data_IF_006228585310
#
_entry.id   IF_006228585310
#
_cell.length_a   1.000
_cell.length_b   1.000
_cell.length_c   1.000
_cell.angle_alpha   90.00
_cell.angle_beta   90.00
_cell.angle_gamma   90.00
#
_symmetry.space_group_name_H-M   'P 1'
#
loop_
_entity.id
_entity.type
_entity.pdbx_description
1 polymer ?
#
# COMPACT_ATOMS: atom_id res chain seq x y z
N UNK A 1 -24.02 -3.85 -0.87
CA UNK A 1 -22.50 -3.31 -0.75
C UNK A 1 -21.64 -4.36 -0.02
N UNK A 2 -20.54 -4.74 -0.59
CA UNK A 2 -19.70 -5.84 -0.94
C UNK A 2 -18.98 -6.10 1.00
N UNK A 3 -19.37 -6.99 1.72
CA UNK A 3 -18.98 -7.26 2.63
C UNK A 3 -17.45 -7.83 2.75
N UNK A 4 -17.09 -8.10 2.01
CA UNK A 4 -15.62 -8.41 1.27
C UNK A 4 -14.53 -7.18 1.22
N UNK A 5 -15.40 -5.99 0.58
CA UNK A 5 -14.92 -4.60 0.70
C UNK A 5 -15.18 -3.78 2.30
N UNK A 6 -15.37 -3.84 3.07
CA UNK A 6 -15.94 -4.12 4.41
C UNK A 6 -14.99 -4.33 5.51
N UNK A 7 -14.74 -5.78 4.91
CA UNK A 7 -13.66 -6.13 6.12
C UNK A 7 -12.27 -5.72 6.04
N UNK A 8 -12.01 -5.32 4.61
CA UNK A 8 -10.78 -4.79 3.53
C UNK A 8 -10.51 -3.26 4.29
N UNK A 9 -11.58 -2.58 4.67
CA UNK A 9 -11.57 -1.54 4.89
C UNK A 9 -11.20 -1.31 6.42
N UNK A 10 -11.90 -1.95 7.34
CA UNK A 10 -11.67 -2.04 8.81
C UNK A 10 -10.48 -3.08 8.83
N UNK A 11 -9.52 -3.93 8.31
CA UNK A 11 -8.51 -4.49 8.39
C UNK A 11 -7.65 -3.28 8.15
N UNK A 12 -7.72 -2.43 7.37
CA UNK A 12 -6.63 -1.25 6.91
C UNK A 12 -6.66 0.15 7.83
N UNK A 13 -8.08 0.14 8.41
CA UNK A 13 -8.03 0.91 9.50
C UNK A 13 -7.41 0.35 10.86
N UNK A 14 -7.39 -0.97 11.71
CA UNK A 14 -7.23 -1.50 12.76
C UNK A 14 -5.43 -1.29 12.26
N UNK A 15 -5.00 -1.50 11.29
CA UNK A 15 -4.08 -1.68 11.08
C UNK A 15 -2.84 0.08 11.18
N UNK A 16 -3.74 0.76 10.88
CA UNK A 16 -3.13 1.84 11.00
C UNK A 16 -3.34 2.41 12.36
N UNK A 17 -4.78 2.07 12.86
CA UNK A 17 -4.62 2.86 14.46
C UNK A 17 -3.67 1.98 15.44
N UNK A 18 -3.36 0.60 15.41
CA UNK A 18 -1.90 -0.03 16.42
C UNK A 18 -0.92 0.83 15.61
N UNK A 19 -0.84 1.20 14.77
CA UNK A 19 0.72 2.26 14.09
C UNK A 19 0.49 3.26 14.79
N UNK A 20 -1.15 3.89 14.65
CA UNK A 20 -0.82 5.55 15.55
C UNK A 20 -0.43 5.41 17.21
N UNK A 21 -1.15 4.11 17.65
CA UNK A 21 -0.85 3.76 19.14
C UNK A 21 0.41 3.23 19.72
N UNK A 22 1.02 2.37 18.53
CA UNK A 22 2.39 2.26 18.90
C UNK A 22 3.60 3.68 18.60
N UNK A 23 3.31 4.24 17.81
CA UNK A 23 4.06 5.63 17.65
C UNK A 23 3.97 6.73 19.10
N UNK A 24 2.68 7.03 19.58
CA UNK A 24 1.88 7.49 20.76
C UNK A 24 2.54 6.74 21.66
N UNK A 25 2.77 5.81 22.08
CA UNK A 25 3.50 5.21 23.39
C UNK A 25 4.75 5.49 23.28
N UNK A 26 5.49 5.40 22.06
CA UNK A 26 6.83 5.79 21.77
C UNK A 26 7.19 6.86 22.45
N UNK A 27 6.48 8.09 21.88
CA UNK A 27 6.32 9.50 21.85
C UNK A 27 6.30 9.81 23.74
N UNK A 28 5.08 9.37 24.01
CA UNK A 28 5.36 9.63 25.18
C UNK A 28 6.22 8.58 26.06
N UNK A 29 6.78 7.86 25.83
CA UNK A 29 7.83 7.14 26.68
C UNK A 29 8.91 8.04 26.42
N UNK A 30 9.33 8.81 25.48
CA UNK A 30 10.70 9.32 25.49
C UNK A 30 10.35 10.64 26.06
N UNK A 31 9.10 11.18 25.80
CA UNK A 31 9.00 12.48 26.59
C UNK A 31 9.01 12.33 28.03
N UNK A 32 8.54 11.17 28.39
CA UNK A 32 8.66 10.61 30.14
C UNK A 32 10.26 10.75 30.40
N UNK A 33 11.33 9.95 29.37
CA UNK A 33 12.48 9.69 29.80
C UNK A 33 13.47 10.95 29.86
N UNK A 34 12.49 11.86 28.38
CA UNK A 34 13.88 13.12 28.84
C UNK A 34 12.97 14.19 30.09
N UNK A 35 12.23 13.88 30.09
CA UNK A 35 11.79 14.75 31.70
C UNK A 35 12.81 13.96 32.64
N UNK A 36 12.77 12.20 32.87
CA UNK A 36 13.44 11.60 34.06
C UNK A 36 15.30 12.11 34.34
N UNK A 37 15.47 12.39 32.66
CA UNK A 37 16.48 12.26 32.62
C UNK A 37 17.25 14.19 32.77
N UNK A 38 16.41 15.21 32.63
CA UNK A 38 16.31 16.79 32.77
C UNK A 38 16.63 16.38 34.60
N UNK A 39 15.50 16.30 35.35
CA UNK A 39 15.41 15.94 36.75
C UNK A 39 16.61 15.45 37.54
N UNK A 40 17.22 14.21 36.61
CA UNK A 40 18.49 13.07 36.77
C UNK A 40 19.65 14.71 36.86
N UNK A 41 20.14 14.90 35.71
CA UNK A 41 20.86 16.32 36.05
C UNK A 41 20.66 17.44 36.91
N UNK A 42 19.44 17.51 36.75
CA UNK A 42 19.07 18.61 37.49
C UNK A 42 19.40 17.91 39.32
N UNK A 43 19.02 16.74 39.75
CA UNK A 43 19.64 16.52 40.80
C UNK A 43 20.92 16.20 41.22
N UNK A 44 22.05 16.52 39.92
CA UNK A 44 23.31 16.48 40.06
C UNK A 44 23.68 15.10 39.89
N UNK A 45 22.93 13.86 38.68
CA UNK A 45 23.41 12.83 38.29
C UNK A 45 23.64 11.86 39.39
N UNK A 46 23.09 11.91 40.49
CA UNK A 46 23.52 11.02 41.40
C UNK A 46 22.21 10.10 41.77
N UNK A 47 22.45 8.70 40.94
CA UNK A 47 22.18 7.66 41.19
C UNK A 47 21.75 7.26 42.64
N UNK A 48 20.00 7.60 42.98
CA UNK A 48 19.17 6.90 43.94
C UNK A 48 19.78 5.24 44.39
N UNK A 49 20.77 4.75 45.33
CA UNK A 49 20.59 2.90 45.38
C UNK A 49 19.40 2.82 46.39
N UNK A 50 18.62 2.17 45.94
CA UNK A 50 17.47 1.63 46.63
C UNK A 50 18.33 1.09 48.34
N UNK A 51 17.57 0.96 48.94
CA UNK A 51 17.87 0.66 50.45
C UNK A 51 17.39 -1.20 49.88
N UNK A 52 18.21 -1.86 51.09
CA UNK A 52 18.27 -3.55 50.90
C UNK A 52 16.56 -3.66 51.35
N UNK A 53 16.11 -4.49 50.59
CA UNK A 53 14.61 -4.52 50.80
C UNK A 53 13.47 -3.99 49.67
N UNK A 54 14.25 -3.22 48.86
CA UNK A 54 13.48 -2.61 47.83
C UNK A 54 12.57 -3.50 46.34
N UNK A 55 13.47 -4.69 46.64
CA UNK A 55 13.04 -5.72 45.47
C UNK A 55 12.02 -6.89 46.50
N UNK A 56 10.78 -7.91 45.85
CA UNK A 56 10.28 -8.09 46.14
C UNK A 56 10.66 -10.01 46.71
N UNK A 57 12.22 -9.53 46.82
CA UNK A 57 13.18 -10.55 47.41
C UNK A 57 13.34 -10.40 48.80
N UNK A 58 13.00 -10.74 49.84
CA UNK A 58 12.92 -10.88 51.16
C UNK A 58 14.54 -10.30 51.82
N UNK A 59 15.41 -11.16 51.01
CA UNK A 59 16.88 -10.74 51.04
C UNK A 59 17.55 -9.62 50.44
N UNK A 60 16.70 -8.71 49.59
CA UNK A 60 17.57 -8.19 48.64
C UNK A 60 18.09 -8.98 47.33
N UNK A 61 18.79 -10.11 47.29
CA UNK A 61 19.09 -10.86 46.48
C UNK A 61 18.17 -10.73 45.49
N UNK A 62 18.43 -10.62 44.35
CA UNK A 62 17.60 -10.26 42.66
C UNK A 62 18.37 -11.69 42.25
N UNK A 63 17.80 -12.95 42.12
CA UNK A 63 18.11 -14.18 41.38
C UNK A 63 18.80 -13.48 40.12
N UNK A 64 20.06 -14.11 40.06
CA UNK A 64 21.08 -13.92 38.95
C UNK A 64 19.98 -14.96 37.63
N UNK A 65 19.76 -14.05 37.14
CA UNK A 65 19.27 -15.08 35.46
C UNK A 65 20.04 -16.18 34.95
N UNK A 66 19.84 -17.52 35.47
CA UNK A 66 20.77 -17.89 34.78
C UNK A 66 21.03 -18.05 33.13
N UNK A 67 22.08 -17.72 33.14
CA UNK A 67 22.08 -18.01 31.46
C UNK A 67 22.20 -19.06 30.90
N UNK A 68 20.71 -19.38 29.98
CA UNK A 68 20.62 -20.55 29.33
C UNK A 68 22.16 -20.90 28.21
N UNK A 69 23.04 -21.35 28.58
CA UNK A 69 23.93 -21.85 27.76
C UNK A 69 23.16 -22.99 26.74
N UNK A 70 22.93 -22.60 25.46
CA UNK A 70 22.20 -22.67 24.52
C UNK A 70 23.11 -24.09 24.01
N UNK A 71 23.14 -24.81 23.25
CA UNK A 71 24.38 -26.11 22.81
C UNK A 71 24.28 -25.16 21.12
N UNK A 72 25.41 -25.75 20.64
CA UNK A 72 25.94 -25.12 19.67
C UNK A 72 24.94 -26.01 18.65
N UNK A 73 24.81 -27.23 18.74
CA UNK A 73 23.63 -27.51 18.52
C UNK A 73 22.02 -27.10 18.03
N UNK A 74 21.73 -27.02 19.14
CA UNK A 74 20.13 -26.40 19.37
C UNK A 74 20.30 -24.97 18.57
N UNK A 75 21.63 -23.55 18.85
CA UNK A 75 21.43 -23.02 17.68
C UNK A 75 21.44 -23.36 16.38
N UNK A 76 22.07 -24.16 15.89
CA UNK A 76 22.03 -24.41 14.42
C UNK A 76 21.02 -25.23 14.06
N UNK A 77 20.24 -25.55 14.65
CA UNK A 77 18.71 -26.10 14.26
C UNK A 77 17.76 -24.93 14.12
N UNK A 78 17.86 -23.99 15.50
CA UNK A 78 17.21 -22.72 15.46
C UNK A 78 17.75 -22.37 14.27
N UNK A 79 19.01 -21.66 13.82
CA UNK A 79 19.24 -21.05 12.60
C UNK A 79 18.75 -21.82 11.26
N UNK A 80 18.30 -22.96 10.90
CA UNK A 80 17.75 -23.66 10.00
C UNK A 80 16.50 -23.43 9.56
N UNK A 81 15.73 -23.22 10.95
CA UNK A 81 14.32 -23.27 11.44
C UNK A 81 14.18 -21.43 10.67
N UNK A 82 15.05 -20.67 10.99
CA UNK A 82 15.04 -19.18 11.08
C UNK A 82 15.08 -19.14 9.23
N UNK A 83 16.16 -19.59 8.71
CA UNK A 83 16.35 -19.62 7.31
C UNK A 83 14.92 -19.97 6.35
N UNK A 84 14.18 -21.56 6.76
CA UNK A 84 13.54 -22.01 6.23
C UNK A 84 12.12 -21.21 6.49
N UNK A 85 11.96 -20.33 7.08
CA UNK A 85 10.70 -19.48 7.81
C UNK A 85 11.27 -18.10 6.62
N UNK A 86 12.51 -17.92 6.86
CA UNK A 86 12.56 -16.67 5.75
C UNK A 86 12.47 -16.99 4.23
N UNK A 87 12.99 -18.18 3.82
CA UNK A 87 12.64 -18.49 2.54
C UNK A 87 11.16 -18.64 2.12
N UNK A 88 10.33 -19.35 2.76
CA UNK A 88 8.94 -18.80 2.48
C UNK A 88 7.97 -17.50 2.69
N UNK A 89 9.10 -16.65 3.50
CA UNK A 89 8.58 -15.28 3.69
C UNK A 89 9.03 -14.74 2.26
N UNK A 90 9.86 -15.00 1.72
CA UNK A 90 10.82 -14.41 0.28
C UNK A 90 9.60 -14.84 -0.77
N UNK A 91 9.05 -16.25 -0.73
CA UNK A 91 8.47 -17.01 -1.87
C UNK A 91 6.75 -16.53 -2.26
N UNK A 92 6.54 -16.24 -0.71
CA UNK A 92 5.52 -15.69 -0.14
C UNK A 92 5.30 -14.03 -0.92
N UNK A 93 5.94 -13.16 -0.33
CA UNK A 93 6.16 -11.98 -1.00
C UNK A 93 6.22 -11.41 -2.64
N UNK A 94 7.12 -12.85 -3.10
CA UNK A 94 6.77 -13.08 -4.58
C UNK A 94 6.07 -13.37 -5.47
N UNK A 95 5.27 -14.25 -4.67
CA UNK A 95 3.95 -14.56 -5.30
C UNK A 95 2.73 -13.32 -5.54
N UNK A 96 3.07 -12.76 -4.38
CA UNK A 96 2.02 -11.48 -3.95
C UNK A 96 2.73 -10.37 -5.33
N UNK A 97 3.37 -10.13 -5.25
CA UNK A 97 4.24 -9.11 -6.14
C UNK A 97 3.95 -9.99 -8.02
N UNK A 98 4.09 -11.00 -8.21
CA UNK A 98 3.66 -11.70 -9.17
C UNK A 98 2.00 -11.78 -9.44
N UNK A 99 1.59 -12.11 -8.16
CA UNK A 99 -0.02 -11.86 -8.49
C UNK A 99 -0.36 -10.54 -8.96
N UNK A 100 -0.11 -9.48 -8.01
CA UNK A 100 -0.32 -7.90 -8.31
C UNK A 100 -0.23 -7.53 -9.26
N UNK A 101 1.06 -7.96 -10.25
CA UNK A 101 1.77 -7.79 -11.78
C UNK A 101 0.75 -8.25 -13.07
N UNK A 102 -0.30 -9.75 -12.64
CA UNK A 102 -1.05 -10.43 -13.56
C UNK A 102 -2.35 -9.31 -13.24
N UNK A 103 -2.60 -8.98 -12.41
CA UNK A 103 -4.00 -8.51 -11.86
C UNK A 103 -4.06 -6.64 -12.88
N UNK A 104 -2.69 -6.39 -12.74
CA UNK A 104 -2.80 -4.61 -13.53
C UNK A 104 -2.79 -4.96 -14.99
N UNK A 105 -1.99 -6.16 -15.13
CA UNK A 105 -1.86 -6.67 -16.99
C UNK A 105 -3.07 -7.24 -17.44
N UNK A 106 -4.21 -7.65 -16.57
CA UNK A 106 -5.63 -7.92 -16.79
C UNK A 106 -6.14 -6.81 -17.05
N UNK A 107 -6.40 -5.51 -16.07
CA UNK A 107 -6.92 -4.45 -15.95
C UNK A 107 -6.44 -3.31 -17.11
N UNK A 108 -5.46 -3.31 -17.19
CA UNK A 108 -4.98 -2.95 -19.05
C UNK A 108 -5.45 -3.69 -20.37
N UNK A 109 -5.28 -4.53 -20.07
CA UNK A 109 -5.56 -5.32 -21.29
C UNK A 109 -7.24 -5.21 -21.63
N UNK A 110 -8.24 -5.49 -20.24
CA UNK A 110 -9.24 -5.18 -20.29
C UNK A 110 -9.75 -4.10 -20.68
N UNK A 111 -9.61 -2.98 -20.36
CA UNK A 111 -9.61 -1.35 -20.42
C UNK A 111 -9.11 -1.15 -22.18
N UNK A 112 -8.21 -1.66 -22.96
CA UNK A 112 -7.88 -1.81 -24.19
C UNK A 112 -8.66 -2.59 -24.96
N UNK A 113 -9.08 -3.76 -24.72
CA UNK A 113 -10.43 -4.15 -25.32
C UNK A 113 -11.78 -3.71 -25.33
N UNK A 114 -11.86 -2.54 -23.79
CA UNK A 114 -13.06 -2.11 -23.95
C UNK A 114 -12.88 -0.49 -25.13
N UNK A 115 -11.37 -0.26 -24.89
CA UNK A 115 -11.61 1.05 -25.78
C UNK A 115 -11.44 0.90 -27.28
N UNK A 116 -11.22 -0.09 -27.73
CA UNK A 116 -11.23 -0.54 -29.00
C UNK A 116 -13.07 -0.98 -29.44
N UNK A 117 -13.90 -1.42 -28.54
CA UNK A 117 -15.07 -1.86 -29.27
C UNK A 117 -16.21 -0.43 -28.71
N UNK A 118 -15.59 0.48 -27.64
CA UNK A 118 -16.29 1.99 -27.72
C UNK A 118 -15.83 2.78 -28.85
N UNK A 119 -14.53 2.74 -29.15
CA UNK A 119 -13.96 3.81 -29.97
C UNK A 119 -14.19 3.36 -31.73
N UNK A 120 -14.41 1.72 -31.92
CA UNK A 120 -14.75 1.61 -32.76
C UNK A 120 -16.03 1.45 -33.52
N UNK A 121 -17.04 1.25 -32.45
CA UNK A 121 -18.20 1.73 -32.57
C UNK A 121 -18.67 3.15 -32.72
N UNK A 122 -17.64 4.11 -32.76
CA UNK A 122 -17.78 5.51 -32.55
C UNK A 122 -17.10 5.49 -34.54
N UNK A 123 -16.08 5.51 -34.26
CA UNK A 123 -15.43 5.57 -35.73
C UNK A 123 -16.49 4.91 -37.05
N UNK A 124 -17.29 3.87 -36.58
CA UNK A 124 -18.12 3.55 -37.47
C UNK A 124 -19.71 4.09 -37.74
N UNK A 125 -20.00 5.01 -36.51
CA UNK A 125 -20.80 5.66 -36.47
C UNK A 125 -20.87 7.10 -37.12
N UNK A 126 -19.96 7.72 -37.05
CA UNK A 126 -19.19 8.49 -37.03
C UNK A 126 -17.98 8.79 -38.02
N UNK A 127 -18.10 8.29 -39.29
CA UNK A 127 -16.93 7.81 -40.11
C UNK A 127 -16.29 9.64 -40.49
N UNK A 128 -16.69 10.67 -40.51
CA UNK A 128 -16.01 11.66 -40.48
C UNK A 128 -14.96 12.14 -39.93
N UNK A 129 -13.95 12.54 -40.27
CA UNK A 129 -12.85 13.06 -39.87
C UNK A 129 -12.88 14.09 -38.69
N UNK A 130 -13.84 14.63 -39.19
CA UNK A 130 -14.49 16.45 -38.29
C UNK A 130 -14.68 15.44 -37.15
N UNK A 131 -15.45 14.85 -36.87
CA UNK A 131 -16.06 14.09 -35.65
C UNK A 131 -15.43 13.35 -34.61
N UNK A 132 -14.49 13.06 -35.36
CA UNK A 132 -13.06 12.34 -34.94
C UNK A 132 -12.14 13.07 -33.80
N UNK A 133 -12.45 14.57 -34.90
CA UNK A 133 -11.45 15.51 -34.05
C UNK A 133 -12.19 16.31 -33.34
N UNK A 134 -13.33 16.76 -33.50
CA UNK A 134 -14.11 17.27 -32.55
C UNK A 134 -14.62 16.47 -30.72
N UNK A 135 -14.49 14.97 -31.09
CA UNK A 135 -14.15 13.92 -30.46
C UNK A 135 -13.01 14.85 -28.97
N UNK A 136 -11.81 14.45 -30.03
CA UNK A 136 -10.41 14.77 -29.39
C UNK A 136 -10.27 16.20 -28.99
N UNK A 137 -11.23 17.46 -29.15
CA UNK A 137 -11.08 18.81 -28.67
C UNK A 137 -11.64 18.25 -27.37
N UNK A 138 -13.27 17.92 -27.69
CA UNK A 138 -14.21 17.95 -26.37
C UNK A 138 -13.50 16.70 -25.04
N UNK A 139 -12.02 15.69 -25.50
CA UNK A 139 -11.87 15.30 -24.37
C UNK A 139 -10.23 15.70 -23.77
N UNK A 140 -9.59 16.82 -24.29
CA UNK A 140 -8.63 17.03 -23.99
C UNK A 140 -7.34 15.96 -24.56
N UNK A 141 -8.10 15.49 -25.72
CA UNK A 141 -6.35 14.63 -26.32
C UNK A 141 -6.40 14.82 -27.93
N UNK A 142 -5.15 14.45 -28.06
CA UNK A 142 -4.88 14.74 -29.29
C UNK A 142 -5.25 13.55 -30.37
N UNK A 143 -5.80 13.90 -31.56
CA UNK A 143 -6.60 13.00 -32.15
C UNK A 143 -5.72 11.86 -32.78
N UNK A 144 -4.54 11.78 -32.71
CA UNK A 144 -3.75 10.52 -32.82
C UNK A 144 -3.88 9.31 -31.81
N UNK A 145 -3.87 10.14 -30.11
CA UNK A 145 -3.73 9.04 -29.23
C UNK A 145 -5.27 8.78 -29.50
N UNK A 146 -6.00 9.28 -29.69
CA UNK A 146 -7.22 8.40 -30.08
C UNK A 146 -7.83 7.73 -31.24
N UNK A 147 -7.04 8.04 -32.19
CA UNK A 147 -7.18 6.68 -33.32
C UNK A 147 -6.17 5.51 -32.66
N UNK A 148 -4.84 5.83 -32.39
CA UNK A 148 -4.34 4.52 -31.61
C UNK A 148 -4.92 3.82 -30.46
N UNK A 149 -5.24 4.73 -29.83
CA UNK A 149 -6.38 3.88 -28.15
C UNK A 149 -7.99 2.96 -29.36
N UNK A 150 -8.58 3.33 -30.50
CA UNK A 150 -9.28 2.49 -31.26
C UNK A 150 -9.02 1.40 -31.68
N UNK A 151 -7.71 1.54 -32.20
CA UNK A 151 -6.56 0.48 -32.99
C UNK A 151 -5.66 -0.36 -31.95
N UNK A 152 -6.28 -0.21 -30.22
CA UNK A 152 -5.60 -0.90 -29.29
C UNK A 152 -4.26 -0.74 -29.29
N UNK A 153 -3.31 -0.05 -29.60
CA UNK A 153 -1.84 0.56 -29.47
C UNK A 153 -1.82 1.40 -28.03
N UNK A 154 -2.47 2.09 -27.64
CA UNK A 154 -2.23 2.52 -26.45
C UNK A 154 -3.23 2.42 -25.47
N UNK A 155 -3.34 2.74 -24.34
CA UNK A 155 -4.22 2.89 -23.35
C UNK A 155 -4.23 4.19 -22.87
N UNK A 156 -5.35 4.65 -22.82
CA UNK A 156 -5.64 5.83 -22.42
C UNK A 156 -5.56 5.94 -20.77
N UNK A 157 -5.58 7.22 -20.55
CA UNK A 157 -5.70 7.36 -18.63
C UNK A 157 -7.38 7.16 -18.30
N UNK A 158 -7.10 6.84 -17.00
CA UNK A 158 -8.26 5.87 -16.53
C UNK A 158 -9.27 6.80 -16.43
N UNK A 159 -9.08 8.50 -15.89
CA UNK A 159 -9.57 9.68 -15.53
C UNK A 159 -10.44 9.96 -17.01
N UNK A 160 -9.68 10.11 -17.75
CA UNK A 160 -9.85 10.70 -19.05
C UNK A 160 -10.82 9.98 -19.93
N UNK A 161 -10.69 8.19 -19.77
CA UNK A 161 -11.07 7.35 -20.07
C UNK A 161 -12.56 7.53 -19.69
N UNK A 162 -12.90 7.84 -18.75
CA UNK A 162 -14.80 7.51 -17.98
C UNK A 162 -14.55 8.89 -18.73
N UNK A 163 -14.16 10.04 -18.95
CA UNK A 163 -14.71 11.40 -19.74
C UNK A 163 -15.15 11.08 -21.35
N UNK A 164 -13.99 10.34 -21.91
CA UNK A 164 -14.40 10.00 -23.08
C UNK A 164 -15.98 9.10 -23.45
N UNK A 165 -15.83 8.06 -22.47
CA UNK A 165 -17.02 7.38 -22.64
C UNK A 165 -18.26 8.57 -22.53
N UNK A 166 -18.43 9.30 -21.43
CA UNK A 166 -19.35 10.32 -20.90
C UNK A 166 -19.45 11.36 -22.59
N UNK A 167 -18.58 11.31 -23.34
CA UNK A 167 -18.51 12.56 -24.29
C UNK A 167 -19.00 11.66 -26.08
N UNK A 168 -18.73 10.46 -25.68
CA UNK A 168 -19.49 9.55 -27.04
C UNK A 168 -20.61 9.54 -26.48
N UNK A 169 -21.39 8.90 -25.37
CA UNK A 169 -22.75 8.82 -25.02
C UNK A 169 -23.59 9.87 -25.35
N UNK A 170 -22.74 11.41 -25.02
CA UNK A 170 -23.77 12.78 -25.21
C UNK A 170 -22.80 13.37 -26.79
N UNK A 171 -22.33 12.65 -27.54
CA UNK A 171 -21.88 12.84 -28.79
C UNK A 171 -23.07 13.50 -29.74
N UNK A 172 -23.54 14.72 -30.23
CA UNK A 172 -24.33 14.94 -31.13
C UNK A 172 -23.68 15.06 -32.73
N UNK A 173 -24.34 14.34 -33.93
CA UNK A 173 -23.48 14.41 -34.99
C UNK A 173 -23.13 16.07 -35.53
N UNK A 174 -21.62 16.51 -35.81
CA UNK A 174 -21.86 18.01 -36.42
C UNK A 174 -22.93 17.75 -37.46
N UNK A 175 -23.95 18.79 -37.77
CA UNK A 175 -25.20 19.06 -38.16
C UNK A 175 -24.11 20.02 -39.60
N UNK A 176 -23.93 19.38 -40.54
CA UNK A 176 -23.25 20.83 -41.84
C UNK A 176 -24.17 21.43 -42.21
N UNK A 177 -23.62 22.83 -41.35
CA UNK A 177 -24.23 24.14 -41.87
C UNK A 177 -24.05 24.40 -43.59
#
# INVERSE_FOLDING_TARGET
>A
MNEILQQRIESVQVGKNITHAQIEAKRSLRDRLERDLEDFLASGGKTQVLPVGFTHFKDGLIPQRKTRTISEKERLEKEKLIEAKNQEIREYKEAIKAQRRLLAKNKRDAQIKEQVAVLGRFTNKHPSKDDFKRLAELTGYQTRHLRDAAKGHTKLGCEKWVLVKKVIKNFKVGVKG
#
